data_IF_928666859495
#
_entry.id   IF_928666859495
#
_cell.length_a   1.000
_cell.length_b   1.000
_cell.length_c   1.000
_cell.angle_alpha   90.00
_cell.angle_beta   90.00
_cell.angle_gamma   90.00
#
_symmetry.space_group_name_H-M   'P 1'
#
loop_
_entity.id
_entity.type
_entity.pdbx_description
1 polymer ?
#
# COMPACT_ATOMS: atom_id res chain seq x y z
N UNK A 1 1.22 12.71 16.50
CA UNK A 1 2.28 12.90 16.90
C UNK A 1 3.34 14.44 15.89
N UNK A 2 3.50 13.46 14.34
CA UNK A 2 3.92 14.98 13.64
C UNK A 2 3.62 16.18 13.47
N UNK A 3 1.92 16.12 13.71
CA UNK A 3 1.44 17.65 13.54
C UNK A 3 1.64 18.74 14.65
N UNK A 4 2.37 17.95 16.14
CA UNK A 4 2.99 19.21 17.13
C UNK A 4 4.05 19.03 17.05
N UNK A 5 4.80 18.77 16.55
CA UNK A 5 5.68 19.13 15.66
C UNK A 5 6.12 20.02 14.93
N UNK A 6 4.83 20.40 14.07
CA UNK A 6 4.96 21.59 13.00
C UNK A 6 5.06 22.97 13.59
N UNK A 7 5.50 24.08 13.00
CA UNK A 7 5.58 25.43 13.37
C UNK A 7 4.85 26.15 14.04
N UNK A 8 3.39 25.97 14.09
CA UNK A 8 2.14 26.43 14.41
C UNK A 8 1.05 25.12 14.96
N UNK A 9 1.94 23.99 14.80
CA UNK A 9 0.96 22.71 15.34
C UNK A 9 0.21 22.47 14.25
N UNK A 10 -1.02 22.76 14.80
CA UNK A 10 -2.29 22.17 14.28
C UNK A 10 -2.95 23.92 13.15
N UNK A 11 -2.55 24.61 13.40
CA UNK A 11 -2.54 25.89 12.18
C UNK A 11 -1.55 25.89 11.22
N UNK A 12 -1.03 25.13 11.35
CA UNK A 12 0.07 25.40 10.35
C UNK A 12 -0.43 25.51 9.01
N UNK A 13 0.46 26.24 7.94
CA UNK A 13 -0.61 25.89 6.42
C UNK A 13 0.35 24.89 5.67
N UNK A 14 -0.54 23.86 5.26
CA UNK A 14 0.66 22.65 4.54
C UNK A 14 0.60 23.52 3.07
N UNK A 15 0.18 24.53 2.90
CA UNK A 15 0.33 24.91 1.14
C UNK A 15 -0.44 23.65 0.38
N UNK A 16 -0.01 24.68 -0.94
CA UNK A 16 -1.36 23.60 -1.94
C UNK A 16 -1.13 22.50 -2.35
N UNK A 17 -2.28 21.70 -1.91
CA UNK A 17 -2.10 19.77 -1.70
C UNK A 17 -1.04 19.34 -0.44
N UNK A 18 -0.45 20.03 0.22
CA UNK A 18 0.04 19.55 1.59
C UNK A 18 1.23 19.18 1.12
N UNK A 19 1.49 19.92 -0.03
CA UNK A 19 3.38 19.96 -0.21
C UNK A 19 4.59 20.35 0.32
N UNK A 20 4.26 20.57 1.61
CA UNK A 20 5.33 21.01 2.84
C UNK A 20 5.43 19.58 3.76
N UNK A 21 4.29 18.48 3.38
CA UNK A 21 4.71 17.59 4.25
C UNK A 21 5.50 15.90 3.61
N UNK A 22 5.73 15.31 4.20
CA UNK A 22 6.22 13.87 3.34
C UNK A 22 5.20 13.23 2.74
N UNK A 23 5.15 11.98 2.13
CA UNK A 23 4.29 11.54 1.89
C UNK A 23 3.67 10.40 2.77
N UNK A 24 4.05 9.84 3.99
CA UNK A 24 3.73 9.06 4.65
C UNK A 24 3.15 10.46 5.69
N UNK A 25 2.93 11.48 6.28
CA UNK A 25 2.42 12.32 6.59
C UNK A 25 0.99 13.23 5.95
N UNK A 26 1.19 12.90 4.51
CA UNK A 26 0.18 13.59 4.34
C UNK A 26 -0.58 12.18 3.72
N UNK A 27 -0.58 10.83 3.68
CA UNK A 27 -1.50 9.88 3.95
C UNK A 27 -2.24 9.23 5.41
N UNK A 28 -1.22 9.75 6.66
CA UNK A 28 -1.67 10.08 7.85
C UNK A 28 -2.70 11.21 8.07
N UNK A 29 -2.59 12.06 7.56
CA UNK A 29 -3.79 13.04 7.42
C UNK A 29 -5.24 12.43 6.49
N UNK A 30 -5.16 11.89 5.44
CA UNK A 30 -6.21 11.46 4.82
C UNK A 30 -6.72 10.26 5.84
N UNK A 31 -5.90 9.44 6.00
CA UNK A 31 -6.54 8.40 7.05
C UNK A 31 -7.59 9.14 8.04
N UNK A 32 -6.92 9.91 8.66
CA UNK A 32 -7.50 10.59 10.28
C UNK A 32 -8.59 11.48 9.21
N UNK A 33 -8.80 12.13 8.19
CA UNK A 33 -9.92 12.51 7.61
C UNK A 33 -10.81 11.21 7.49
N UNK A 34 -10.83 10.24 7.07
CA UNK A 34 -11.54 8.98 6.87
C UNK A 34 -11.90 8.14 7.99
N UNK A 35 -11.32 8.11 9.03
CA UNK A 35 -11.73 8.21 10.21
C UNK A 35 -12.70 8.94 11.16
N UNK A 36 -12.73 10.36 10.66
CA UNK A 36 -13.70 11.08 10.96
C UNK A 36 -14.77 11.24 10.18
N UNK A 37 -14.64 10.66 8.83
CA UNK A 37 -16.17 10.27 8.18
C UNK A 37 -16.81 9.35 8.68
N UNK A 38 -16.26 8.63 9.33
CA UNK A 38 -16.63 7.10 9.56
C UNK A 38 -17.80 6.38 8.73
N UNK A 39 -17.41 6.66 7.62
CA UNK A 39 -18.62 5.53 6.86
C UNK A 39 -17.92 4.03 6.29
N UNK A 40 -19.16 3.73 6.51
CA UNK A 40 -19.17 2.00 6.82
C UNK A 40 -18.66 1.11 5.46
N UNK A 41 -18.15 1.92 4.62
CA UNK A 41 -17.00 1.76 3.09
C UNK A 41 -15.99 2.54 3.47
N UNK A 42 -15.08 1.82 2.63
CA UNK A 42 -13.53 2.80 3.10
C UNK A 42 -12.92 2.00 1.65
N UNK A 43 -12.63 2.94 0.90
CA UNK A 43 -11.62 2.48 -0.72
C UNK A 43 -9.90 2.89 -0.38
N UNK A 44 -9.72 2.11 -0.04
CA UNK A 44 -8.10 2.53 -0.63
C UNK A 44 -7.01 2.16 -1.67
N UNK A 45 -6.87 2.79 -2.07
CA UNK A 45 -6.24 3.09 -3.39
C UNK A 45 -4.23 3.04 -3.12
N UNK A 46 -3.97 2.06 -3.09
CA UNK A 46 -2.00 1.56 -2.84
C UNK A 46 -1.92 2.66 -1.59
N UNK A 47 -2.28 2.22 -0.34
CA UNK A 47 -2.04 3.04 0.57
C UNK A 47 -0.77 3.23 1.16
N UNK A 48 -0.09 2.70 0.50
CA UNK A 48 1.51 2.28 1.14
C UNK A 48 2.70 2.43 0.30
N UNK A 49 2.15 2.89 -0.79
CA UNK A 49 3.51 3.05 -2.30
C UNK A 49 3.82 4.16 -2.03
N UNK A 50 5.23 3.96 -2.09
CA UNK A 50 6.49 5.25 -1.87
C UNK A 50 6.95 5.60 -0.89
N UNK A 51 6.69 4.96 0.23
CA UNK A 51 6.62 5.20 2.00
C UNK A 51 8.23 4.60 2.33
N UNK A 52 8.75 5.28 3.16
CA UNK A 52 9.68 5.23 4.09
C UNK A 52 9.31 4.04 4.73
N UNK A 53 10.63 3.34 5.48
CA UNK A 53 10.41 2.22 6.47
C UNK A 53 9.28 2.53 7.68
N UNK A 54 9.44 3.67 7.89
CA UNK A 54 9.47 3.93 9.26
C UNK A 54 7.87 4.52 9.17
N UNK A 55 8.04 5.47 7.82
CA UNK A 55 6.04 5.82 7.29
C UNK A 55 5.24 4.67 7.20
N UNK A 56 5.44 4.01 6.60
CA UNK A 56 4.84 2.66 6.39
C UNK A 56 4.18 1.90 7.71
N UNK A 57 5.15 1.82 8.55
CA UNK A 57 4.90 1.17 10.02
C UNK A 57 4.13 2.44 10.57
N UNK A 58 3.71 3.73 10.57
CA UNK A 58 3.07 4.43 11.12
C UNK A 58 1.60 4.15 10.42
N UNK A 59 2.01 4.34 8.76
CA UNK A 59 0.47 3.73 8.48
C UNK A 59 -0.44 3.27 8.26
N UNK A 60 0.81 1.96 8.26
CA UNK A 60 -0.07 0.21 8.26
C UNK A 60 -1.05 0.42 9.63
N UNK A 61 -0.14 0.60 10.88
CA UNK A 61 -0.85 1.04 11.94
C UNK A 61 -2.72 2.08 11.99
N UNK A 62 -2.58 2.72 11.32
CA UNK A 62 -3.15 3.79 10.79
C UNK A 62 -4.68 3.14 10.03
N UNK A 63 -4.33 2.65 9.12
CA UNK A 63 -5.11 1.98 8.14
C UNK A 63 -5.93 0.68 9.16
N UNK A 64 -4.83 0.03 10.00
CA UNK A 64 -5.78 -1.31 10.92
C UNK A 64 -6.97 -0.57 11.67
N UNK A 65 -6.81 0.50 12.05
CA UNK A 65 -7.79 1.34 13.09
C UNK A 65 -8.66 1.70 12.18
N UNK A 66 -8.58 2.37 10.74
CA UNK A 66 -9.61 2.57 9.65
C UNK A 66 -10.41 1.32 9.31
N UNK A 67 -10.01 -0.06 8.72
CA UNK A 67 -10.72 -0.84 8.34
C UNK A 67 -11.62 -1.63 9.52
N UNK A 68 -11.10 -1.43 11.31
CA UNK A 68 -11.70 -2.01 11.73
C UNK A 68 -13.43 -2.19 11.63
N UNK A 69 -13.94 -3.47 11.28
CA UNK A 69 -15.34 -3.17 11.83
C UNK A 69 -15.85 -2.39 10.48
N UNK A 70 -15.54 -2.17 9.64
CA UNK A 70 -15.91 -1.76 8.21
C UNK A 70 -15.64 -2.84 7.19
N UNK A 71 -16.72 -2.14 6.06
CA UNK A 71 -16.37 -3.09 4.52
C UNK A 71 -15.37 -2.37 3.89
N UNK A 72 -14.25 -2.95 3.26
CA UNK A 72 -13.20 -2.59 2.55
C UNK A 72 -12.68 -2.77 1.64
N UNK A 73 -12.82 -2.09 0.42
CA UNK A 73 -11.86 -2.42 -0.88
C UNK A 73 -10.58 -1.58 -1.07
N UNK A 74 -9.48 -2.54 -1.44
CA UNK A 74 -8.47 -2.45 -1.26
C UNK A 74 -8.18 -2.22 -2.82
N UNK A 75 -7.63 -1.69 -3.82
CA UNK A 75 -6.58 -1.30 -5.01
C UNK A 75 -5.35 -1.21 -4.44
N UNK A 76 -4.93 -2.95 -4.86
CA UNK A 76 -3.19 -3.04 -4.24
C UNK A 76 -2.58 -3.39 -5.81
N UNK A 77 -1.32 -3.21 -6.06
CA UNK A 77 0.04 -3.26 -6.63
C UNK A 77 0.77 -3.97 -5.82
N UNK A 78 1.11 -4.24 -4.78
CA UNK A 78 1.58 -5.43 -3.98
C UNK A 78 0.44 -6.33 -3.22
N UNK A 79 0.55 -7.45 -4.00
CA UNK A 79 -0.16 -8.44 -3.44
C UNK A 79 0.03 -9.16 -1.99
N UNK A 80 1.65 -8.91 -1.52
CA UNK A 80 1.79 -8.71 -0.22
C UNK A 80 0.50 -8.18 0.91
N UNK A 81 0.09 -6.99 0.67
CA UNK A 81 -0.42 -6.06 1.31
C UNK A 81 -2.73 -6.83 1.58
N UNK A 82 -3.06 -7.66 0.18
CA UNK A 82 -4.13 -8.73 0.01
C UNK A 82 -4.05 -9.70 0.65
N UNK A 83 -2.77 -10.34 0.90
CA UNK A 83 -3.13 -12.15 1.55
C UNK A 83 -4.11 -12.49 2.46
N UNK A 84 -4.24 -11.39 3.40
CA UNK A 84 -5.66 -11.51 4.42
C UNK A 84 -6.87 -11.43 4.17
N UNK A 85 -6.84 -10.60 2.83
CA UNK A 85 -8.68 -10.15 2.31
C UNK A 85 -9.63 -11.36 2.48
N UNK A 86 -10.28 -11.51 2.71
CA UNK A 86 -11.52 -11.91 2.54
C UNK A 86 -11.78 -12.82 1.71
N UNK A 87 -12.44 -11.73 0.64
CA UNK A 87 -12.04 -12.17 -0.87
C UNK A 87 -11.28 -11.22 -1.68
N UNK A 88 -10.66 -11.66 -2.80
CA UNK A 88 -9.76 -11.01 -3.93
C UNK A 88 -10.27 -11.54 -5.23
N UNK A 89 -10.42 -10.29 -6.00
CA UNK A 89 -10.99 -10.57 -7.20
C UNK A 89 -9.98 -10.08 -8.19
N UNK A 90 -9.93 -10.31 -8.91
CA UNK A 90 -8.43 -10.60 -10.30
C UNK A 90 -9.14 -10.25 -11.34
N UNK A 91 -8.59 -8.67 -11.96
CA UNK A 91 -9.18 -7.65 -13.16
C UNK A 91 -8.17 -8.00 -14.09
N UNK A 92 -8.67 -8.18 -15.57
CA UNK A 92 -8.11 -7.95 -16.72
C UNK A 92 -8.96 -7.87 -17.39
N UNK A 93 -8.30 -6.55 -18.56
CA UNK A 93 -9.18 -5.86 -19.70
C UNK A 93 -10.53 -5.51 -19.19
N UNK A 94 -10.91 -5.13 -18.02
CA UNK A 94 -11.95 -4.11 -17.23
C UNK A 94 -13.08 -6.02 -17.12
N UNK A 95 -12.29 -6.92 -16.94
CA UNK A 95 -13.15 -8.36 -16.49
C UNK A 95 -12.59 -9.09 -15.39
N UNK A 96 -13.87 -9.54 -14.88
CA UNK A 96 -13.36 -10.23 -13.74
C UNK A 96 -13.35 -11.40 -13.64
N UNK A 97 -11.82 -12.05 -14.09
CA UNK A 97 -11.53 -13.45 -14.02
C UNK A 97 -11.33 -14.32 -13.16
N UNK A 98 -10.67 -14.36 -11.89
CA UNK A 98 -10.71 -15.20 -10.72
C UNK A 98 -11.06 -14.18 -9.56
N UNK A 99 -11.63 -15.27 -8.71
CA UNK A 99 -12.09 -14.50 -7.38
C UNK A 99 -11.84 -15.68 -6.20
N UNK A 100 -11.71 -15.30 -5.03
CA UNK A 100 -11.47 -15.96 -3.99
C UNK A 100 -10.45 -15.82 -2.90
N UNK A 101 -10.25 -16.38 -1.51
CA UNK A 101 -9.01 -16.05 -1.11
C UNK A 101 -7.57 -16.16 -1.50
N UNK A 102 -6.32 -15.70 -1.05
CA UNK A 102 -5.37 -16.00 -1.46
C UNK A 102 -4.84 -17.55 -1.67
N UNK A 103 -5.34 -18.56 -0.73
CA UNK A 103 -5.45 -20.00 -1.10
C UNK A 103 -5.47 -20.56 -1.83
N UNK A 104 -7.05 -20.12 -1.88
CA UNK A 104 -7.52 -21.02 -3.17
C UNK A 104 -7.34 -20.41 -4.41
N UNK A 105 -6.96 -19.26 -4.61
CA UNK A 105 -6.20 -18.55 -6.32
C UNK A 105 -4.91 -19.07 -6.02
N UNK A 106 -4.46 -19.41 -5.56
CA UNK A 106 -3.00 -20.11 -5.59
C UNK A 106 -3.21 -21.19 -6.10
N UNK A 107 -4.60 -22.03 -5.49
CA UNK A 107 -4.47 -23.42 -5.93
C UNK A 107 -4.89 -23.65 -7.55
N UNK A 108 -5.61 -22.66 -8.00
CA UNK A 108 -6.22 -22.16 -9.50
C UNK A 108 -5.11 -22.31 -10.36
N UNK A 109 -3.92 -22.31 -10.18
CA UNK A 109 -2.74 -22.10 -11.32
C UNK A 109 -3.31 -21.06 -12.04
N UNK A 110 -3.82 -20.23 -11.84
CA UNK A 110 -4.42 -19.33 -12.97
C UNK A 110 -3.84 -17.65 -13.13
N UNK A 111 -4.20 -16.82 -12.92
CA UNK A 111 -3.71 -15.45 -13.68
C UNK A 111 -3.02 -15.22 -12.11
N UNK A 112 -3.87 -15.09 -10.99
CA UNK A 112 -3.51 -14.57 -9.50
C UNK A 112 -1.99 -15.50 -9.31
N UNK A 113 -2.02 -16.49 -9.55
CA UNK A 113 -0.87 -17.24 -9.22
C UNK A 113 0.43 -16.95 -10.05
N UNK A 114 0.27 -16.58 -11.44
CA UNK A 114 1.73 -16.21 -11.89
C UNK A 114 1.87 -14.85 -11.54
N UNK A 115 0.85 -13.63 -11.11
CA UNK A 115 1.03 -12.99 -10.81
C UNK A 115 1.83 -12.60 -9.37
N UNK A 116 1.89 -13.38 -8.59
CA UNK A 116 2.23 -13.75 -7.21
C UNK A 116 3.37 -14.48 -7.38
N UNK A 117 3.69 -15.30 -8.26
CA UNK A 117 5.09 -15.60 -8.39
C UNK A 117 6.01 -14.76 -9.23
N UNK A 118 5.54 -13.78 -9.99
CA UNK A 118 6.46 -12.88 -10.65
C UNK A 118 6.78 -11.57 -9.58
N UNK A 119 5.88 -11.44 -8.72
CA UNK A 119 6.31 -10.51 -7.43
C UNK A 119 7.33 -10.89 -6.79
N UNK A 120 7.00 -12.34 -6.24
CA UNK A 120 7.99 -13.08 -5.36
C UNK A 120 9.52 -12.86 -5.82
N UNK A 121 9.77 -13.00 -7.17
CA UNK A 121 10.99 -13.41 -8.03
C UNK A 121 11.48 -12.38 -7.99
N UNK A 122 10.63 -10.84 -8.13
CA UNK A 122 11.09 -9.58 -8.65
C UNK A 122 12.05 -9.55 -7.15
N UNK A 123 11.08 -9.45 -5.76
CA UNK A 123 11.36 -8.90 -4.69
C UNK A 123 12.70 -10.20 -4.21
N UNK A 124 12.96 -11.09 -4.40
CA UNK A 124 14.52 -12.14 -4.32
C UNK A 124 15.43 -11.53 -5.17
N UNK A 125 15.56 -11.15 -6.37
CA UNK A 125 15.91 -10.49 -7.08
C UNK A 125 16.80 -9.00 -7.06
N UNK A 126 16.14 -8.30 -6.26
CA UNK A 126 16.32 -7.21 -5.53
C UNK A 126 17.00 -7.44 -4.18
N UNK A 127 16.69 -8.26 -3.39
CA UNK A 127 17.49 -8.64 -2.39
C UNK A 127 18.52 -9.29 -2.52
N UNK A 128 18.67 -9.86 -3.49
CA UNK A 128 20.36 -10.62 -4.05
C UNK A 128 21.50 -9.77 -5.16
N UNK A 129 20.69 -8.71 -5.95
CA UNK A 129 20.87 -8.33 -6.80
C UNK A 129 21.39 -6.77 -6.87
N UNK A 130 21.57 -6.06 -5.88
CA UNK A 130 22.01 -4.77 -5.94
C UNK A 130 23.08 -4.22 -5.81
N UNK A 131 23.84 -5.63 -6.09
CA UNK A 131 25.42 -5.48 -5.74
C UNK A 131 26.58 -5.85 -7.24
N UNK A 132 25.76 -6.03 -7.86
CA UNK A 132 26.74 -6.26 -9.58
C UNK A 132 26.39 -5.57 -10.74
N UNK A 133 26.32 -3.96 -10.63
CA UNK A 133 26.74 -3.95 -11.93
C UNK A 133 27.60 -2.01 -12.24
N UNK A 134 28.71 -1.95 -11.64
CA UNK A 134 29.49 -1.19 -11.54
C UNK A 134 31.05 -0.88 -11.24
N UNK A 135 31.19 -1.83 -11.80
CA UNK A 135 32.61 -2.33 -12.04
C UNK A 135 33.18 -2.74 -13.36
N UNK A 136 32.99 -2.16 -14.69
CA UNK A 136 33.59 -2.56 -15.94
C UNK A 136 33.44 -1.30 -16.83
N UNK A 137 34.44 -0.29 -17.06
CA UNK A 137 34.66 0.67 -17.84
C UNK A 137 35.20 1.32 -17.45
N UNK A 138 37.10 1.73 -17.10
CA UNK A 138 38.25 2.05 -17.18
C UNK A 138 38.95 1.42 -17.47
N UNK A 139 39.88 0.66 -18.71
CA UNK A 139 41.16 0.88 -18.86
C UNK A 139 40.86 1.28 -20.59
#
# INVERSE_FOLDING_TARGET
EFITRLPQGWLTPMGEMGGQLSGGERQRISIARALLKDAPIVILDEPTAALDIDSELAVQKAIDNLVHNRTVIIIAHRLSTIVGAGNILVMEEGKMVEQGTHAQLLSLHGRYQALWHAQMAARVWRAEGGSTSEEVAHE
#
